data_IF_969908421369
#
_entry.id   IF_969908421369
#
_cell.length_a   1.000
_cell.length_b   1.000
_cell.length_c   1.000
_cell.angle_alpha   90.00
_cell.angle_beta   90.00
_cell.angle_gamma   90.00
#
_symmetry.space_group_name_H-M   'P 1'
#
loop_
_entity.id
_entity.type
_entity.pdbx_description
1 polymer ?
#
# COMPACT_ATOMS: atom_id res chain seq x y z
N UNK A 1 -6.09 59.03 34.88
CA UNK A 1 -5.76 58.77 33.38
C UNK A 1 -4.55 57.44 33.30
N UNK A 2 -4.02 56.67 34.97
CA UNK A 2 -3.51 55.63 34.92
C UNK A 2 -4.63 54.33 34.45
N UNK A 3 -5.74 54.15 34.68
CA UNK A 3 -6.64 52.76 34.73
C UNK A 3 -6.47 52.65 33.16
N UNK A 4 -6.98 53.70 32.43
CA UNK A 4 -7.03 53.34 31.14
C UNK A 4 -5.84 53.16 30.24
N UNK A 5 -4.63 53.11 30.87
CA UNK A 5 -3.19 52.50 30.27
C UNK A 5 -3.23 51.18 31.16
N UNK A 6 -3.69 50.63 31.89
CA UNK A 6 -4.03 49.27 32.42
C UNK A 6 -4.85 48.66 31.75
N UNK A 7 -5.79 49.20 31.42
CA UNK A 7 -6.83 48.97 30.77
C UNK A 7 -5.97 48.28 29.10
N UNK A 8 -5.60 49.13 28.30
CA UNK A 8 -5.05 48.97 26.92
C UNK A 8 -4.38 47.42 27.16
N UNK A 9 -3.22 47.71 28.23
CA UNK A 9 -2.24 46.77 28.72
C UNK A 9 -2.60 45.48 28.96
N UNK A 10 -4.09 45.18 29.80
CA UNK A 10 -4.18 43.92 29.73
C UNK A 10 -5.14 43.72 28.03
N UNK A 11 -5.74 44.44 27.57
CA UNK A 11 -6.43 44.12 26.10
C UNK A 11 -5.20 43.63 25.01
N UNK A 12 -4.67 43.96 25.27
CA UNK A 12 -2.75 43.69 24.62
C UNK A 12 -2.38 42.20 25.03
N UNK A 13 -1.91 42.20 25.90
CA UNK A 13 -1.72 40.99 26.48
C UNK A 13 -2.99 39.92 26.02
N UNK A 14 -3.98 40.15 26.25
CA UNK A 14 -4.85 38.92 26.22
C UNK A 14 -4.69 38.87 24.30
N UNK A 15 -4.86 39.65 23.83
CA UNK A 15 -4.43 39.41 22.27
C UNK A 15 -3.37 38.98 21.54
N UNK A 16 -2.32 38.78 22.17
CA UNK A 16 -1.01 38.01 21.79
C UNK A 16 -1.25 36.61 22.63
N UNK A 17 -1.74 36.79 23.40
CA UNK A 17 -1.81 35.33 24.27
C UNK A 17 -3.20 34.35 22.78
N UNK A 18 -4.17 34.97 22.71
CA UNK A 18 -4.96 34.27 21.58
C UNK A 18 -4.22 33.84 20.21
N UNK A 19 -3.33 35.16 19.90
CA UNK A 19 -2.55 34.50 18.71
C UNK A 19 -1.52 33.33 18.64
N UNK A 20 -1.16 33.06 19.78
CA UNK A 20 0.28 32.02 20.08
C UNK A 20 -0.82 30.40 20.03
N UNK A 21 -2.13 30.14 20.01
CA UNK A 21 -2.63 29.34 20.04
C UNK A 21 -2.99 28.40 18.48
N UNK A 22 -2.72 28.93 17.48
CA UNK A 22 -2.56 28.41 16.20
C UNK A 22 -2.25 28.10 15.57
N UNK A 23 -1.05 26.82 15.79
CA UNK A 23 -0.12 25.95 15.43
C UNK A 23 -0.25 24.26 15.65
N UNK A 24 -1.08 23.53 16.49
CA UNK A 24 -1.59 22.92 16.96
C UNK A 24 -1.91 21.67 15.54
N UNK A 25 -2.37 22.06 14.85
CA UNK A 25 -2.65 21.01 13.58
C UNK A 25 -1.83 20.28 12.86
N UNK A 26 -1.81 19.19 12.85
CA UNK A 26 -1.24 18.02 11.97
C UNK A 26 -1.93 17.67 10.90
N UNK A 27 -1.54 18.01 9.85
CA UNK A 27 -2.43 17.11 8.82
C UNK A 27 -2.25 15.38 9.08
N UNK A 28 -3.23 14.31 8.23
CA UNK A 28 -2.86 13.31 7.79
C UNK A 28 -1.69 13.13 6.72
N UNK A 29 -1.25 12.26 7.00
CA UNK A 29 -0.08 11.91 5.69
C UNK A 29 -0.50 10.43 5.75
N UNK A 30 -0.73 10.42 3.95
CA UNK A 30 -0.49 8.78 3.57
C UNK A 30 0.22 8.86 2.61
N UNK A 31 1.19 8.02 2.57
CA UNK A 31 2.39 7.65 1.65
C UNK A 31 2.27 5.85 0.87
N UNK A 32 2.76 5.81 -0.07
CA UNK A 32 3.11 4.52 -0.65
C UNK A 32 2.02 4.14 -1.24
N UNK A 33 1.68 2.11 -1.58
CA UNK A 33 0.82 2.18 -2.01
C UNK A 33 -0.35 2.12 -1.16
N UNK A 34 -1.82 2.71 -1.13
CA UNK A 34 -2.68 2.50 -0.48
C UNK A 34 -3.62 1.14 -1.22
N UNK A 35 -3.72 -0.23 -0.21
CA UNK A 35 -4.17 -1.66 -0.88
C UNK A 35 -5.22 -1.67 0.31
N UNK A 36 -6.65 -2.09 -0.30
CA UNK A 36 -7.35 -2.41 0.16
C UNK A 36 -7.61 -4.22 0.53
N UNK A 37 -7.97 -4.75 1.58
CA UNK A 37 -7.93 -6.04 1.62
C UNK A 37 -9.05 -6.96 0.66
N UNK A 38 -10.02 -6.37 -0.06
CA UNK A 38 -10.70 -6.67 -0.67
C UNK A 38 -10.03 -6.75 -2.57
N UNK A 39 -8.81 -6.21 -2.73
CA UNK A 39 -7.87 -5.91 -3.79
C UNK A 39 -6.94 -7.61 -3.63
N UNK A 40 -6.62 -7.17 -2.35
CA UNK A 40 -5.92 -8.54 -1.94
C UNK A 40 -6.61 -9.59 -2.06
N UNK A 41 -7.19 -10.01 -1.99
CA UNK A 41 -8.31 -11.62 -1.85
C UNK A 41 -9.10 -10.97 -3.60
N UNK A 42 -8.50 -10.25 -4.26
CA UNK A 42 -8.66 -10.98 -5.72
C UNK A 42 -7.42 -11.79 -6.33
N UNK A 43 -6.15 -11.55 -5.70
CA UNK A 43 -5.18 -12.13 -6.14
C UNK A 43 -5.22 -13.68 -5.42
N UNK A 44 -4.63 -14.18 -6.78
CA UNK A 44 -4.69 -15.54 -6.98
C UNK A 44 -3.30 -16.68 -7.51
N UNK A 45 -2.74 -17.30 -6.73
CA UNK A 45 -1.77 -18.31 -7.22
C UNK A 45 -1.87 -18.47 -8.61
N UNK A 46 -0.48 -17.94 -9.63
CA UNK A 46 -0.74 -18.42 -10.99
C UNK A 46 -1.16 -17.00 -11.92
N UNK A 47 -1.39 -15.97 -11.25
CA UNK A 47 -1.33 -14.95 -11.76
C UNK A 47 -0.38 -14.53 -12.57
N UNK A 48 -0.37 -14.10 -13.42
CA UNK A 48 1.08 -13.18 -14.33
C UNK A 48 1.63 -11.85 -13.59
N UNK A 49 2.57 -11.10 -13.67
CA UNK A 49 3.23 -9.47 -13.21
C UNK A 49 2.16 -8.53 -13.62
N UNK A 50 2.03 -8.81 -14.96
CA UNK A 50 0.63 -7.73 -15.56
C UNK A 50 -0.69 -7.74 -15.00
N UNK A 51 -1.37 -8.93 -14.71
CA UNK A 51 -2.49 -9.25 -13.84
C UNK A 51 -2.05 -8.66 -12.22
N UNK A 52 -1.25 -8.89 -11.99
CA UNK A 52 -0.95 -8.33 -10.91
C UNK A 52 -1.03 -7.06 -10.66
N UNK A 53 -0.59 -6.43 -11.11
CA UNK A 53 0.07 -4.97 -11.76
C UNK A 53 -1.39 -4.12 -11.97
N UNK A 54 -2.31 -5.06 -12.83
CA UNK A 54 -3.92 -4.61 -12.95
C UNK A 54 -4.68 -4.55 -12.24
N UNK A 55 -4.62 -5.59 -10.87
CA UNK A 55 -5.26 -5.64 -9.26
C UNK A 55 -4.54 -4.54 -8.47
N UNK A 56 -3.68 -4.47 -8.16
CA UNK A 56 -3.09 -4.09 -6.83
C UNK A 56 -2.20 -2.49 -7.66
N UNK A 57 -1.80 -2.58 -9.04
CA UNK A 57 -1.24 -1.31 -9.30
C UNK A 57 0.07 -1.56 -9.27
N UNK A 58 1.29 -0.61 -9.73
CA UNK A 58 2.93 -0.56 -9.45
C UNK A 58 2.84 -0.90 -8.26
N UNK A 59 4.25 -1.76 -7.85
CA UNK A 59 4.73 -1.79 -6.37
C UNK A 59 5.55 -1.21 -6.00
N UNK A 60 6.36 -0.79 -5.22
CA UNK A 60 6.60 0.69 -4.30
C UNK A 60 8.12 0.17 -5.11
N UNK A 61 8.65 -1.03 -4.60
CA UNK A 61 9.85 -1.40 -5.01
C UNK A 61 9.95 -3.10 -5.60
N UNK A 62 10.72 -3.08 -6.40
CA UNK A 62 11.18 -4.12 -7.04
C UNK A 62 12.63 -4.42 -6.92
N UNK A 63 12.57 -5.68 -5.92
CA UNK A 63 14.25 -5.82 -6.50
C UNK A 63 14.87 -5.50 -7.53
N UNK A 64 16.25 -4.92 -7.63
CA UNK A 64 17.05 -5.35 -8.87
C UNK A 64 17.66 -6.03 -9.43
N UNK A 65 18.20 -6.77 -8.02
CA UNK A 65 18.73 -8.21 -8.31
C UNK A 65 17.88 -9.57 -8.53
N UNK A 66 16.59 -9.19 -7.89
CA UNK A 66 15.78 -10.22 -8.40
C UNK A 66 14.76 -9.91 -8.12
N UNK A 67 13.60 -9.76 -9.17
CA UNK A 67 12.82 -9.54 -9.97
C UNK A 67 11.41 -10.68 -9.43
N UNK A 68 11.76 -11.39 -8.30
CA UNK A 68 10.79 -12.38 -7.97
C UNK A 68 10.00 -11.66 -6.85
N UNK A 69 10.90 -10.86 -6.47
CA UNK A 69 10.11 -10.14 -5.50
C UNK A 69 9.53 -8.75 -5.86
N UNK A 70 8.28 -8.74 -5.22
CA UNK A 70 7.76 -7.23 -5.16
C UNK A 70 6.92 -6.43 -3.88
N UNK A 71 7.10 -5.25 -3.52
CA UNK A 71 6.99 -5.09 -2.51
C UNK A 71 5.95 -3.80 -2.33
N UNK A 72 4.86 -3.46 -1.71
CA UNK A 72 4.03 -2.91 -1.56
C UNK A 72 3.82 -2.64 -0.03
N UNK A 73 4.03 -1.19 0.32
CA UNK A 73 4.11 -0.65 1.34
C UNK A 73 3.34 0.60 1.18
N UNK A 74 2.38 0.55 1.94
CA UNK A 74 1.05 1.43 2.89
C UNK A 74 1.81 2.13 4.32
N UNK A 75 1.71 4.09 4.21
CA UNK A 75 2.15 4.36 5.47
C UNK A 75 1.12 5.22 5.89
N UNK A 76 0.17 5.13 6.80
CA UNK A 76 -0.01 6.22 7.30
C UNK A 76 -0.05 6.52 8.28
N UNK A 77 -0.55 8.02 8.66
CA UNK A 77 -0.44 9.23 9.73
C UNK A 77 -1.53 9.79 10.53
N UNK A 78 -2.44 9.59 11.04
CA UNK A 78 -3.34 10.51 11.27
C UNK A 78 -2.79 11.64 12.44
N UNK A 79 -2.45 13.03 12.20
CA UNK A 79 -2.44 14.17 13.06
C UNK A 79 -0.80 13.31 13.71
N UNK A 80 -1.27 13.06 15.07
CA UNK A 80 0.10 13.08 16.43
C UNK A 80 -0.12 11.69 16.87
N UNK A 81 -0.84 10.58 16.19
CA UNK A 81 -0.85 9.23 16.36
C UNK A 81 0.54 9.03 15.93
N UNK A 82 0.64 7.66 16.51
CA UNK A 82 1.60 6.76 15.95
C UNK A 82 1.19 6.37 14.37
N UNK A 83 2.94 6.18 13.78
CA UNK A 83 2.72 5.80 12.17
C UNK A 83 1.92 4.37 11.99
N UNK A 84 1.52 3.99 11.41
CA UNK A 84 0.60 2.44 10.89
C UNK A 84 1.40 2.48 9.42
N UNK A 85 2.23 1.34 9.56
CA UNK A 85 3.08 0.56 8.14
C UNK A 85 2.21 -0.48 8.06
N UNK A 86 1.70 -0.99 6.51
CA UNK A 86 1.42 -2.27 6.32
C UNK A 86 2.26 -2.48 4.71
N UNK A 87 2.51 -3.93 5.01
CA UNK A 87 3.30 -4.05 4.39
C UNK A 87 2.46 -5.48 3.23
N UNK A 88 2.88 -5.84 1.80
CA UNK A 88 2.49 -6.35 1.15
C UNK A 88 3.73 -6.96 0.53
N UNK A 89 4.29 -8.23 0.53
CA UNK A 89 5.06 -8.79 0.07
C UNK A 89 4.79 -10.15 -1.37
N UNK A 90 4.93 -9.41 -2.52
CA UNK A 90 4.68 -10.58 -3.75
C UNK A 90 5.64 -11.82 -3.74
N UNK A 91 5.35 -13.02 -4.01
CA UNK A 91 6.91 -14.04 -4.37
C UNK A 91 6.27 -14.30 -5.73
N UNK A 92 7.32 -13.88 -6.60
CA UNK A 92 7.06 -14.42 -7.97
C UNK A 92 8.46 -15.80 -8.27
N UNK A 93 7.87 -16.88 -9.07
CA UNK A 93 8.91 -17.87 -9.96
C UNK A 93 8.51 -17.39 -11.46
N UNK A 94 9.42 -16.59 -11.98
CA UNK A 94 9.90 -16.16 -13.24
C UNK A 94 8.33 -15.03 -13.42
N UNK A 95 7.49 -15.78 -14.15
CA UNK A 95 5.98 -14.07 -14.06
C UNK A 95 5.18 -14.44 -14.09
N UNK A 96 5.07 -15.77 -12.81
CA UNK A 96 3.85 -15.93 -12.19
C UNK A 96 3.95 -15.94 -10.69
N UNK A 97 2.76 -15.45 -9.91
CA UNK A 97 2.88 -15.13 -8.75
C UNK A 97 2.42 -16.57 -7.79
N UNK A 98 3.53 -16.88 -7.16
CA UNK A 98 3.17 -18.29 -5.96
C UNK A 98 3.04 -17.95 -4.70
N UNK A 99 3.31 -16.83 -4.01
CA UNK A 99 3.12 -16.72 -2.84
C UNK A 99 2.87 -15.32 -2.39
N UNK A 100 2.56 -14.92 -0.94
CA UNK A 100 2.37 -13.80 -0.78
C UNK A 100 2.94 -13.58 0.94
N UNK A 101 2.71 -12.82 1.38
CA UNK A 101 3.19 -12.45 2.55
C UNK A 101 3.35 -11.08 3.25
N UNK A 102 3.35 -11.07 4.35
CA UNK A 102 3.09 -9.24 5.08
C UNK A 102 2.29 -9.26 6.04
N UNK A 103 1.16 -7.98 6.15
CA UNK A 103 0.57 -7.46 7.10
C UNK A 103 -1.17 -7.69 6.67
N UNK A 104 -1.10 -8.42 5.55
CA UNK A 104 -2.20 -8.94 4.95
C UNK A 104 -2.97 -9.89 4.98
N UNK A 105 -3.76 -10.46 5.74
CA UNK A 105 -4.47 -11.94 5.86
C UNK A 105 -4.30 -12.54 3.78
N UNK A 106 -3.71 -13.68 4.07
CA UNK A 106 -4.14 -14.77 2.54
C UNK A 106 -5.25 -14.70 2.50
N UNK A 107 -5.86 -14.87 1.49
CA UNK A 107 -7.33 -15.23 0.85
C UNK A 107 -7.08 -16.63 0.86
N UNK A 108 -8.37 -17.34 1.18
CA UNK A 108 -8.67 -18.58 1.33
C UNK A 108 -8.80 -19.41 -0.44
N UNK A 109 -8.93 -18.28 -1.01
CA UNK A 109 -9.02 -18.71 -2.69
C UNK A 109 -7.14 -18.79 -3.21
N UNK A 110 -6.29 -18.13 -2.39
CA UNK A 110 -4.98 -17.96 -3.43
C UNK A 110 -4.39 -19.13 -3.90
N UNK A 111 -4.07 -19.91 -3.07
CA UNK A 111 -3.78 -21.58 -3.76
C UNK A 111 -4.74 -22.27 -4.98
N UNK A 112 -5.70 -22.08 -4.61
CA UNK A 112 -6.92 -22.61 -5.92
C UNK A 112 -6.54 -22.03 -7.31
N UNK A 113 -5.82 -20.96 -7.43
CA UNK A 113 -5.56 -20.74 -8.60
C UNK A 113 -4.21 -21.59 -9.36
N UNK A 114 -3.60 -22.17 -8.68
CA UNK A 114 -2.92 -23.49 -9.06
C UNK A 114 -3.54 -24.63 -9.54
N UNK A 115 -4.51 -25.04 -9.45
CA UNK A 115 -5.36 -25.84 -9.78
C UNK A 115 -5.98 -25.70 -11.17
N UNK A 116 -5.94 -24.63 -11.55
CA UNK A 116 -6.76 -24.37 -12.48
C UNK A 116 -6.14 -23.74 -14.01
N UNK A 117 -4.78 -23.65 -13.33
CA UNK A 117 -4.01 -23.74 -14.78
C UNK A 117 -4.10 -24.56 -15.89
N UNK A 118 -4.58 -24.40 -17.29
CA UNK A 118 -4.51 -25.19 -17.91
C UNK A 118 -3.42 -26.15 -18.15
N UNK A 119 -3.10 -27.18 -17.92
CA UNK A 119 -1.90 -28.19 -19.02
C UNK A 119 -2.29 -27.95 -19.90
N UNK A 120 -0.72 -26.60 -20.77
CA UNK A 120 -1.14 -26.25 -22.37
C UNK A 120 -0.68 -27.92 -22.78
N UNK A 121 -1.53 -28.96 -23.08
CA UNK A 121 -1.07 -29.94 -23.92
C UNK A 121 -0.91 -29.41 -24.83
N UNK A 122 0.84 -29.65 -25.43
CA UNK A 122 1.00 -29.35 -26.49
C UNK A 122 0.58 -29.86 -27.44
N UNK A 123 0.05 -29.24 -28.54
CA UNK A 123 -0.26 -29.86 -29.84
C UNK A 123 0.70 -30.74 -30.35
N UNK A 124 -0.02 -32.38 -30.40
CA UNK A 124 0.90 -33.01 -30.92
C UNK A 124 1.14 -32.68 -32.28
N UNK A 125 2.50 -32.19 -32.90
CA UNK A 125 2.63 -32.08 -34.36
C UNK A 125 3.10 -33.26 -35.03
N UNK A 126 1.89 -33.52 -35.53
CA UNK A 126 1.92 -34.94 -36.46
C UNK A 126 2.31 -34.83 -37.41
N UNK A 127 4.15 -34.68 -37.73
CA UNK A 127 5.08 -34.66 -39.03
C UNK A 127 3.68 -35.49 -40.54
N UNK A 128 3.45 -35.42 -41.56
CA UNK A 128 3.04 -36.07 -42.51
C UNK A 128 4.08 -37.12 -42.83
N UNK A 129 3.79 -37.89 -42.86
CA UNK A 129 4.43 -39.11 -43.04
C UNK A 129 4.77 -39.33 -44.61
N UNK A 130 5.77 -40.25 -44.99
CA UNK A 130 6.37 -40.52 -46.17
C UNK A 130 5.36 -40.77 -47.13
#
# INVERSE_FOLDING_TARGET
MQLKKLLKLGAFALATTLLTTSCAYRAPLTQGNYIEQDLVDKLASGMTKEQVRFVLGTPMLIDPYDNSRWYYVHFQRDGWDDPVVKNLILLFNGDVLIDMSGDYPKPTTFDAGLITAPTQESPDFELPGE
#
